data_IF_533688208568
#
_entry.id   IF_533688208568
#
_cell.length_a   1.000
_cell.length_b   1.000
_cell.length_c   1.000
_cell.angle_alpha   90.00
_cell.angle_beta   90.00
_cell.angle_gamma   90.00
#
_symmetry.space_group_name_H-M   'P 1'
#
loop_
_entity.id
_entity.type
_entity.pdbx_description
1 polymer ?
#
# COMPACT_ATOMS: atom_id res chain seq x y z
N UNK A 1 -6.65 13.95 4.73
CA UNK A 1 -7.33 14.00 3.78
C UNK A 1 -5.54 12.86 2.79
N UNK A 2 -6.17 12.25 2.48
CA UNK A 2 -4.91 11.08 1.85
C UNK A 2 -5.44 11.25 -0.11
N UNK A 3 -4.76 12.18 -0.61
CA UNK A 3 -5.21 12.09 -2.15
C UNK A 3 -4.65 10.79 -2.73
N UNK A 4 -3.77 10.26 -2.43
CA UNK A 4 -2.99 8.94 -2.88
C UNK A 4 -2.93 7.78 -1.66
N UNK A 5 -3.39 6.44 -2.43
CA UNK A 5 -3.19 5.42 -1.62
C UNK A 5 -2.53 4.47 -2.47
N UNK A 6 -1.50 3.89 -2.88
CA UNK A 6 -0.62 2.85 -3.57
C UNK A 6 -0.56 1.11 -2.43
N UNK A 7 -1.47 0.39 -3.23
CA UNK A 7 -1.40 -0.70 -2.52
C UNK A 7 -1.15 -1.83 -3.77
N UNK A 8 -0.45 -2.75 -3.52
CA UNK A 8 -0.28 -4.03 -4.60
C UNK A 8 -1.28 -4.23 -5.73
N UNK A 9 -2.15 -4.36 -5.26
CA UNK A 9 -3.56 -5.12 -6.03
C UNK A 9 -4.42 -3.90 -7.30
N UNK A 10 -3.78 -2.70 -7.05
CA UNK A 10 -3.64 -1.97 -7.97
C UNK A 10 -3.24 -2.17 -8.94
N UNK A 11 -2.16 -2.90 -9.32
CA UNK A 11 -1.18 -3.55 -10.59
C UNK A 11 -1.58 -4.30 -11.09
N UNK A 12 -2.87 -4.89 -10.60
CA UNK A 12 -3.08 -6.28 -11.27
C UNK A 12 -2.99 -6.40 -12.58
N UNK A 13 -3.21 -5.67 -13.85
CA UNK A 13 -2.75 -5.50 -14.84
C UNK A 13 -1.09 -4.96 -15.71
N UNK A 14 -0.60 -4.42 -14.34
CA UNK A 14 0.65 -4.12 -15.06
C UNK A 14 2.17 -4.23 -14.19
N UNK A 15 3.12 -3.87 -14.25
CA UNK A 15 4.70 -4.42 -13.31
C UNK A 15 4.43 -3.34 -12.11
N UNK A 16 4.70 -4.05 -10.86
CA UNK A 16 4.75 -2.52 -10.07
C UNK A 16 6.53 -2.17 -10.13
N UNK A 17 6.55 -1.19 -10.81
CA UNK A 17 7.57 -0.13 -10.68
C UNK A 17 7.87 0.70 -10.20
N UNK A 18 9.12 1.26 -9.47
CA UNK A 18 9.48 2.65 -8.85
C UNK A 18 9.39 3.55 -9.62
N UNK A 19 9.07 3.95 -10.88
CA UNK A 19 8.60 4.96 -11.78
C UNK A 19 7.08 4.89 -12.07
N UNK A 20 6.42 3.67 -12.33
CA UNK A 20 4.74 3.69 -12.18
C UNK A 20 4.67 4.17 -10.74
N UNK A 21 4.99 3.96 -9.36
CA UNK A 21 4.07 4.62 -8.40
C UNK A 21 5.08 5.68 -8.05
N UNK A 22 5.98 6.51 -8.20
CA UNK A 22 6.67 7.87 -8.53
C UNK A 22 5.67 8.80 -9.25
N UNK A 23 5.06 8.24 -10.16
CA UNK A 23 4.61 8.80 -11.38
C UNK A 23 2.80 8.88 -10.69
N UNK A 24 2.37 8.24 -10.06
CA UNK A 24 0.74 8.04 -9.14
C UNK A 24 1.22 9.01 -7.97
N UNK A 25 1.84 8.90 -7.54
CA UNK A 25 2.25 10.28 -6.08
C UNK A 25 2.66 11.40 -7.35
N UNK A 26 2.97 11.60 -8.20
CA UNK A 26 3.10 12.86 -8.63
C UNK A 26 1.85 13.32 -9.76
N UNK A 27 1.06 12.31 -9.97
CA UNK A 27 -0.57 12.52 -10.36
C UNK A 27 -1.17 13.33 -9.31
N UNK A 28 -0.89 12.77 -8.30
CA UNK A 28 -1.97 13.51 -6.65
C UNK A 28 -1.39 14.72 -6.64
N UNK A 29 0.05 15.57 -6.75
CA UNK A 29 0.73 15.97 -6.30
C UNK A 29 -0.09 17.33 -7.26
N UNK A 30 -0.04 16.79 -8.34
CA UNK A 30 -0.37 17.83 -9.97
C UNK A 30 -1.61 18.51 -9.76
N UNK A 31 -2.60 17.25 -9.47
CA UNK A 31 -4.15 17.22 -9.36
C UNK A 31 -3.93 18.49 -7.92
N UNK A 32 -3.49 18.42 -6.97
CA UNK A 32 -3.75 19.34 -6.02
C UNK A 32 -3.25 20.91 -6.14
N UNK A 33 -2.04 20.95 -6.60
CA UNK A 33 -1.93 22.12 -7.30
C UNK A 33 -2.65 22.77 -8.42
N UNK A 34 -3.58 22.07 -9.23
CA UNK A 34 -4.41 22.37 -9.98
C UNK A 34 -5.52 23.00 -9.05
N UNK A 35 -5.74 22.61 -7.65
CA UNK A 35 -6.91 22.81 -6.99
C UNK A 35 -6.28 24.01 -6.25
N UNK A 36 -5.41 24.48 -5.88
CA UNK A 36 -4.69 24.95 -5.26
C UNK A 36 -4.40 24.40 -4.05
N UNK A 37 -4.26 23.54 -3.86
CA UNK A 37 -3.79 23.05 -2.20
C UNK A 37 -2.61 22.72 -2.28
N UNK A 38 -2.03 23.08 -1.01
CA UNK A 38 -0.42 23.17 -0.92
C UNK A 38 0.28 22.00 -0.47
N UNK A 39 -0.88 20.76 -0.02
CA UNK A 39 -0.26 19.61 0.99
C UNK A 39 -1.00 18.35 0.41
N UNK A 40 -0.55 16.84 1.29
CA UNK A 40 -0.86 16.41 0.99
C UNK A 40 -0.34 14.79 1.43
N UNK A 41 -0.63 14.23 1.57
CA UNK A 41 -0.36 12.78 1.83
C UNK A 41 -0.41 11.48 1.27
N UNK A 42 0.59 10.62 0.68
CA UNK A 42 0.77 9.49 -0.15
C UNK A 42 1.06 8.78 0.87
N UNK A 43 -0.08 7.53 0.99
CA UNK A 43 0.27 5.99 1.61
C UNK A 43 0.69 5.44 0.89
N UNK A 44 1.40 4.30 1.16
CA UNK A 44 2.23 3.41 -0.27
C UNK A 44 2.40 2.26 0.87
N UNK A 45 1.56 1.19 0.73
CA UNK A 45 1.41 -0.40 1.42
C UNK A 45 2.76 -0.68 1.46
N UNK A 46 3.62 -1.03 2.55
CA UNK A 46 4.89 -1.83 2.56
C UNK A 46 4.81 -3.05 1.74
N UNK A 47 3.95 -3.63 1.07
CA UNK A 47 3.72 -4.99 0.33
C UNK A 47 3.55 -4.32 -0.98
N UNK A 48 4.07 -3.70 -1.60
CA UNK A 48 4.46 -3.46 -3.18
C UNK A 48 6.04 -3.42 -3.49
N UNK A 49 7.21 -3.51 -2.34
CA UNK A 49 8.14 -3.88 -2.82
C UNK A 49 8.15 -5.54 -3.09
N UNK A 50 7.27 -6.42 -2.35
CA UNK A 50 7.17 -7.87 -2.56
C UNK A 50 6.87 -7.96 -3.60
N UNK A 51 6.26 -7.36 -4.78
CA UNK A 51 5.56 -7.28 -5.83
C UNK A 51 6.58 -6.59 -7.42
N UNK A 52 8.03 -5.96 -6.69
CA UNK A 52 9.19 -5.76 -7.19
C UNK A 52 10.08 -6.58 -7.55
N UNK A 53 10.80 -6.96 -9.00
CA UNK A 53 11.51 -7.82 -9.42
C UNK A 53 12.59 -7.34 -8.68
N UNK A 54 13.66 -8.09 -8.13
CA UNK A 54 15.02 -8.17 -7.70
C UNK A 54 15.71 -6.94 -8.35
N UNK A 55 15.19 -6.75 -9.81
CA UNK A 55 16.54 -6.03 -10.73
C UNK A 55 16.14 -4.72 -10.79
N UNK A 56 14.45 -4.83 -10.60
CA UNK A 56 14.26 -2.78 -10.43
C UNK A 56 14.37 -2.51 -8.94
N UNK A 57 14.73 -3.50 -7.68
CA UNK A 57 15.20 -2.73 -6.47
C UNK A 57 16.40 -2.38 -6.71
N UNK A 58 17.01 -3.25 -7.00
CA UNK A 58 18.45 -3.04 -7.36
C UNK A 58 19.25 -1.93 -8.48
N UNK A 59 18.53 -1.60 -9.27
CA UNK A 59 18.35 -0.95 -10.05
C UNK A 59 17.79 1.19 -9.62
N UNK A 60 17.32 0.75 -8.45
CA UNK A 60 16.46 1.79 -7.35
C UNK A 60 17.57 2.88 -7.35
N UNK A 61 19.02 2.50 -7.22
CA UNK A 61 20.11 3.10 -7.08
C UNK A 61 20.47 3.32 -5.36
N UNK A 62 19.58 2.50 -4.67
CA UNK A 62 20.07 2.38 -3.50
C UNK A 62 20.87 1.46 -2.93
N UNK A 63 22.10 1.55 -2.20
CA UNK A 63 22.34 0.41 -1.31
C UNK A 63 21.89 -0.19 -0.78
N UNK A 64 21.50 -1.65 -0.89
CA UNK A 64 21.30 -2.90 -0.36
C UNK A 64 21.72 -3.54 0.64
N UNK A 65 21.63 -4.04 1.25
CA UNK A 65 22.55 -5.56 2.03
C UNK A 65 21.86 -6.66 1.40
N UNK A 66 22.60 -7.62 0.65
CA UNK A 66 22.12 -8.74 0.38
C UNK A 66 22.08 -10.22 1.25
N UNK A 67 21.10 -11.04 1.42
CA UNK A 67 21.15 -12.65 1.57
C UNK A 67 21.80 -13.34 0.85
N UNK A 68 22.33 -14.61 1.96
CA UNK A 68 23.41 -15.76 1.42
C UNK A 68 22.52 -15.82 -0.18
N UNK A 69 21.39 -15.87 -0.57
CA UNK A 69 20.82 -16.31 -1.91
C UNK A 69 20.91 -15.27 -2.89
N UNK A 70 21.56 -13.83 -2.49
CA UNK A 70 21.37 -12.57 -3.72
C UNK A 70 20.18 -12.01 -3.72
N UNK A 71 19.43 -12.34 -2.46
CA UNK A 71 18.51 -11.56 -2.48
C UNK A 71 18.16 -9.75 -1.91
N UNK A 72 17.79 -8.77 -2.30
CA UNK A 72 17.68 -7.34 -1.27
C UNK A 72 17.33 -7.18 0.08
N UNK A 73 18.01 -7.62 1.36
CA UNK A 73 17.51 -7.60 2.26
C UNK A 73 16.73 -6.13 2.87
N UNK A 74 15.16 -6.30 2.49
CA UNK A 74 14.17 -4.98 2.74
C UNK A 74 14.21 -4.95 3.93
N UNK A 75 14.62 -5.45 4.95
CA UNK A 75 14.09 -5.52 6.61
C UNK A 75 14.97 -4.24 6.88
N UNK A 76 15.91 -4.25 6.35
CA UNK A 76 17.06 -3.15 7.20
C UNK A 76 17.24 -1.86 6.42
N UNK A 77 16.65 -1.95 5.42
CA UNK A 77 16.01 -0.42 4.75
C UNK A 77 15.15 0.59 5.30
N UNK A 78 14.79 2.04 5.24
CA UNK A 78 13.55 2.11 5.23
C UNK A 78 13.12 2.79 4.40
N UNK A 79 11.80 2.05 4.20
CA UNK A 79 11.34 1.71 2.21
C UNK A 79 10.71 3.09 2.32
N UNK A 80 9.73 3.67 3.44
CA UNK A 80 9.65 5.18 3.05
C UNK A 80 11.03 6.15 2.75
N UNK A 81 11.64 6.40 3.30
CA UNK A 81 13.19 6.58 3.00
C UNK A 81 13.48 6.66 1.05
N UNK A 82 13.76 5.87 0.97
CA UNK A 82 13.55 4.87 -0.29
C UNK A 82 12.77 5.66 -1.42
N UNK A 83 11.51 5.37 -1.31
CA UNK A 83 10.45 6.51 -2.17
C UNK A 83 10.72 7.82 -2.16
N UNK A 84 10.72 8.75 -0.68
CA UNK A 84 10.72 9.85 -0.78
C UNK A 84 12.34 10.31 -1.60
N UNK A 85 13.45 9.46 -1.37
CA UNK A 85 14.29 9.99 -2.06
C UNK A 85 14.42 10.13 -3.48
N UNK A 86 13.95 9.07 -4.12
CA UNK A 86 13.67 8.73 -5.62
C UNK A 86 12.67 10.14 -5.97
N UNK A 87 11.18 10.28 -4.87
CA UNK A 87 10.51 11.24 -5.17
C UNK A 87 11.10 12.52 -5.21
N UNK A 88 12.05 13.21 -4.11
CA UNK A 88 12.93 14.02 -4.17
C UNK A 88 13.53 14.09 -5.83
N UNK A 89 14.44 13.34 -6.35
CA UNK A 89 14.93 13.33 -7.51
C UNK A 89 13.92 13.75 -8.58
N UNK A 90 12.81 13.22 -8.87
CA UNK A 90 11.91 12.89 -10.09
C UNK A 90 11.70 14.54 -9.86
N UNK A 91 11.05 15.12 -8.60
CA UNK A 91 10.33 16.35 -7.99
C UNK A 91 11.42 17.51 -8.79
N UNK A 92 12.81 17.32 -8.52
CA UNK A 92 13.63 17.98 -8.91
C UNK A 92 13.81 18.31 -10.60
N UNK A 93 13.83 16.97 -10.98
CA UNK A 93 14.15 17.10 -12.40
C UNK A 93 13.34 17.59 -13.19
N UNK A 94 11.67 17.31 -12.83
CA UNK A 94 10.29 18.28 -13.22
C UNK A 94 10.47 19.80 -13.13
N UNK A 95 11.38 20.32 -11.64
CA UNK A 95 11.41 21.68 -11.50
C UNK A 95 10.02 21.70 -10.97
N UNK A 96 9.55 20.97 -10.04
CA UNK A 96 8.48 21.22 -9.23
C UNK A 96 8.89 21.80 -7.99
N UNK A 97 8.87 23.01 -7.40
CA UNK A 97 8.92 23.45 -5.83
C UNK A 97 7.91 22.32 -5.06
N UNK A 98 8.18 21.01 -4.63
CA UNK A 98 7.66 20.95 -3.79
C UNK A 98 8.17 19.55 -2.97
N UNK A 99 8.67 19.91 -0.98
CA UNK A 99 9.24 19.25 -0.47
C UNK A 99 8.06 17.92 0.06
N UNK A 100 8.69 16.73 0.25
CA UNK A 100 8.10 16.01 0.69
C UNK A 100 9.45 15.31 2.06
N UNK A 101 8.80 14.41 2.96
CA UNK A 101 9.09 14.07 3.95
C UNK A 101 9.00 12.21 4.34
N UNK A 102 9.67 11.38 4.61
CA UNK A 102 9.42 10.03 4.46
C UNK A 102 9.09 10.21 6.36
N UNK A 103 7.51 9.28 6.09
CA UNK A 103 7.26 8.33 7.34
C UNK A 103 6.99 7.32 7.37
N UNK A 104 7.64 6.58 8.00
CA UNK A 104 6.94 5.39 8.32
C UNK A 104 5.95 5.08 9.95
N UNK A 105 5.02 4.57 9.53
CA UNK A 105 4.04 4.35 10.42
C UNK A 105 4.29 2.65 11.27
N UNK A 106 4.77 2.71 12.84
CA UNK A 106 5.53 1.24 13.16
C UNK A 106 4.55 1.10 14.26
N UNK A 107 5.20 1.19 15.38
CA UNK A 107 5.25 0.96 16.84
C UNK A 107 4.30 2.16 17.64
N UNK A 108 4.27 3.51 16.81
CA UNK A 108 3.15 4.71 17.22
C UNK A 108 2.00 4.06 17.06
N UNK A 109 1.44 3.02 16.32
CA UNK A 109 0.07 3.00 15.50
C UNK A 109 -0.19 1.83 16.80
N UNK A 110 0.91 0.79 16.79
CA UNK A 110 0.84 -0.62 17.16
C UNK A 110 0.90 -0.83 18.81
N UNK A 111 1.57 0.49 19.37
CA UNK A 111 1.18 0.95 20.55
C UNK A 111 0.45 1.51 21.56
N UNK A 112 -0.62 1.86 20.72
CA UNK A 112 -1.65 2.68 21.36
C UNK A 112 -2.33 2.11 22.35
N UNK A 113 -2.76 2.47 23.14
CA UNK A 113 -3.63 1.84 24.11
C UNK A 113 -5.21 1.45 23.36
N UNK A 114 -5.32 0.07 23.86
CA UNK A 114 -6.53 -0.51 22.96
C UNK A 114 -7.64 -0.06 23.01
N UNK A 115 -8.80 0.66 22.53
CA UNK A 115 -10.17 0.65 22.31
C UNK A 115 -10.89 -0.29 22.94
N UNK A 116 -12.19 0.29 23.09
CA UNK A 116 -13.14 -0.61 23.87
C UNK A 116 -13.53 -1.64 22.26
N UNK A 117 -13.61 -1.51 21.20
CA UNK A 117 -13.35 -2.76 20.42
C UNK A 117 -12.77 -3.72 20.47
N UNK A 118 -11.70 -3.25 20.44
CA UNK A 118 -10.18 -3.79 20.92
C UNK A 118 -10.33 -5.30 21.94
N UNK A 119 -10.76 -4.51 23.43
CA UNK A 119 -10.90 -5.45 24.38
C UNK A 119 -11.89 -6.23 24.21
N UNK A 120 -12.79 -5.99 23.72
CA UNK A 120 -14.24 -6.79 23.68
C UNK A 120 -13.55 -8.01 22.26
N UNK A 121 -13.64 -7.32 21.50
CA UNK A 121 -12.60 -8.32 20.33
C UNK A 121 -11.82 -9.41 20.33
N UNK A 122 -10.34 -8.98 21.57
CA UNK A 122 -9.35 -9.58 21.95
C UNK A 122 -10.20 -10.71 23.29
N UNK A 123 -11.16 -10.28 23.75
CA UNK A 123 -11.92 -10.95 24.47
C UNK A 123 -12.44 -12.55 24.16
N UNK A 124 -13.26 -12.19 22.69
CA UNK A 124 -13.84 -13.24 22.05
C UNK A 124 -12.96 -14.13 21.36
N UNK A 125 -11.81 -13.64 21.17
CA UNK A 125 -11.20 -14.41 20.30
C UNK A 125 -10.19 -15.40 21.81
N UNK A 126 -10.08 -14.50 22.89
CA UNK A 126 -9.48 -15.80 24.01
C UNK A 126 -10.22 -16.69 24.59
N UNK A 127 -11.60 -16.04 24.37
CA UNK A 127 -13.17 -17.42 24.80
C UNK A 127 -12.58 -18.05 23.69
N UNK A 128 -12.94 -17.88 22.13
CA UNK A 128 -12.82 -18.91 21.60
C UNK A 128 -11.34 -19.61 21.35
N UNK A 129 -10.61 -19.24 21.85
CA UNK A 129 -9.55 -20.12 22.04
C UNK A 129 -9.70 -21.78 22.39
N UNK A 130 -10.51 -20.94 24.31
CA UNK A 130 -10.79 -22.48 25.18
C UNK A 130 -12.13 -22.91 24.85
N UNK A 131 -12.81 -22.10 24.47
CA UNK A 131 -14.38 -22.94 23.51
C UNK A 131 -13.70 -23.97 22.14
N UNK A 132 -12.00 -23.40 21.79
CA UNK A 132 -11.76 -25.01 20.35
C UNK A 132 -11.02 -25.78 20.77
N UNK A 133 -10.31 -25.51 22.09
CA UNK A 133 -10.02 -26.52 22.67
C UNK A 133 -10.99 -27.58 23.32
N UNK A 134 -11.70 -27.10 24.13
CA UNK A 134 -12.73 -27.99 24.73
C UNK A 134 -13.24 -28.93 23.77
N UNK A 135 -13.57 -28.32 22.27
CA UNK A 135 -13.89 -29.36 21.46
C UNK A 135 -13.49 -29.82 20.76
N UNK A 136 -11.81 -30.19 20.97
CA UNK A 136 -10.34 -30.90 20.56
C UNK A 136 -10.30 -30.12 19.17
N UNK A 137 -10.64 -29.02 18.56
CA UNK A 137 -9.93 -28.25 17.72
C UNK A 137 -9.00 -28.53 17.77
N UNK A 138 -7.93 -28.65 16.53
CA UNK A 138 -6.46 -28.21 16.26
C UNK A 138 -5.97 -27.81 14.60
N UNK A 139 -5.05 -26.84 14.72
CA UNK A 139 -4.40 -27.08 13.18
C UNK A 139 -5.59 -25.63 12.83
N UNK A 140 -5.91 -24.94 13.50
CA UNK A 140 -7.11 -23.42 13.69
C UNK A 140 -6.63 -22.49 13.99
N UNK A 141 -6.53 -20.92 13.78
CA UNK A 141 -6.63 -20.15 14.49
C UNK A 141 -8.17 -19.99 14.70
N UNK A 142 -8.07 -19.00 15.78
CA UNK A 142 -9.78 -18.55 16.27
C UNK A 142 -10.27 -17.16 15.16
N UNK A 143 -11.20 -17.19 15.11
CA UNK A 143 -11.88 -15.71 13.87
C UNK A 143 -13.39 -15.65 14.55
N UNK A 144 -14.00 -14.43 14.87
CA UNK A 144 -15.37 -13.77 14.75
C UNK A 144 -15.52 -13.19 14.19
N UNK A 145 -16.81 -13.53 13.71
CA UNK A 145 -17.52 -12.81 12.80
C UNK A 145 -18.27 -11.55 13.25
N UNK A 146 -18.54 -10.88 12.68
CA UNK A 146 -19.46 -9.65 13.27
C UNK A 146 -20.35 -9.60 14.58
N UNK A 147 -20.80 -10.70 14.17
CA UNK A 147 -22.51 -10.73 15.64
C UNK A 147 -20.79 -11.50 16.70
N UNK A 148 -19.33 -11.49 16.77
CA UNK A 148 -19.07 -12.33 17.65
C UNK A 148 -18.96 -13.71 17.88
N UNK A 149 -19.50 -14.15 17.35
CA UNK A 149 -19.39 -15.87 16.86
C UNK A 149 -18.12 -16.31 16.91
N UNK A 150 -17.79 -17.01 17.47
CA UNK A 150 -16.19 -17.87 17.08
C UNK A 150 -16.70 -18.71 16.16
N UNK A 151 -15.33 -18.95 15.17
CA UNK A 151 -15.09 -19.65 13.93
C UNK A 151 -13.69 -20.28 13.87
N UNK A 152 -13.66 -21.78 13.29
CA UNK A 152 -12.41 -22.18 13.27
C UNK A 152 -11.95 -21.61 11.98
N UNK A 153 -10.35 -20.68 11.78
CA UNK A 153 -10.11 -20.33 10.73
C UNK A 153 -8.67 -22.02 10.33
N UNK A 154 -9.12 -23.03 9.76
CA UNK A 154 -8.14 -23.70 9.52
C UNK A 154 -7.12 -23.49 8.87
N UNK A 155 -5.86 -24.34 8.81
CA UNK A 155 -4.52 -23.18 8.34
C UNK A 155 -4.18 -24.16 7.08
N UNK A 156 -4.84 -25.17 6.76
CA UNK A 156 -4.97 -25.84 5.54
C UNK A 156 -5.88 -25.31 4.49
N UNK A 157 -6.61 -24.36 5.04
CA UNK A 157 -7.95 -24.00 4.10
C UNK A 157 -7.42 -22.62 3.55
N UNK A 158 -6.03 -22.28 4.57
CA UNK A 158 -5.51 -20.77 3.99
C UNK A 158 -4.11 -20.74 3.19
N UNK A 159 -3.99 -22.23 3.28
CA UNK A 159 -2.37 -22.23 2.29
C UNK A 159 -2.76 -22.15 0.98
N UNK A 160 -1.95 -21.88 0.30
CA UNK A 160 -1.34 -21.98 -1.13
C UNK A 160 -0.52 -23.13 -1.71
N UNK A 161 -0.75 -23.43 -3.22
CA UNK A 161 -0.20 -25.18 -3.33
C UNK A 161 1.28 -25.31 -3.02
N UNK A 162 1.83 -24.33 -2.59
CA UNK A 162 3.03 -24.56 -1.84
C UNK A 162 3.08 -24.42 -0.03
N UNK A 163 2.53 -24.81 -0.01
CA UNK A 163 2.07 -24.51 1.58
C UNK A 163 2.54 -23.74 2.50
N UNK A 164 2.03 -22.53 1.70
CA UNK A 164 2.49 -20.95 2.14
C UNK A 164 1.01 -20.22 2.57
N UNK A 165 0.64 -19.50 3.33
CA UNK A 165 -0.13 -18.72 3.89
C UNK A 165 -0.29 -17.85 2.87
N UNK A 166 -2.06 -17.84 2.11
CA UNK A 166 -2.14 -16.93 1.23
C UNK A 166 -2.07 -15.50 2.13
N UNK A 167 -1.60 -14.66 1.42
CA UNK A 167 -2.11 -13.19 1.77
C UNK A 167 -3.35 -13.05 1.74
N UNK A 168 -4.44 -12.03 2.57
CA UNK A 168 -5.59 -11.34 2.59
C UNK A 168 -5.44 -9.99 1.07
N UNK A 169 -6.12 -10.75 -0.03
CA UNK A 169 -5.78 -8.98 -1.10
C UNK A 169 -7.14 -8.55 -0.65
N UNK A 170 -7.04 -7.13 -0.85
CA UNK A 170 -8.20 -6.12 -1.18
C UNK A 170 -8.67 -6.14 -2.48
N UNK A 171 -9.72 -7.03 -2.48
CA UNK A 171 -10.89 -6.88 -3.22
C UNK A 171 -10.97 -5.67 -4.33
N UNK A 172 -10.50 -5.77 -4.72
CA UNK A 172 -10.63 -4.10 -5.62
C UNK A 172 -11.67 -3.71 -6.47
N UNK A 173 -12.43 -4.84 -6.77
CA UNK A 173 -13.89 -5.10 -7.04
C UNK A 173 -14.90 -4.46 -6.58
N UNK A 174 -14.95 -4.93 -5.06
CA UNK A 174 -15.59 -4.88 -3.97
C UNK A 174 -16.10 -3.48 -3.99
N UNK A 175 -17.62 -2.53 -3.38
CA UNK A 175 -18.08 -1.26 -3.30
C UNK A 175 -16.89 -0.35 -2.38
N UNK A 176 -16.17 -1.08 -1.43
CA UNK A 176 -15.47 -0.03 -0.58
C UNK A 176 -14.09 0.35 -1.66
N UNK A 177 -13.85 -0.47 -2.19
CA UNK A 177 -12.31 -0.13 -3.08
C UNK A 177 -12.52 0.86 -3.98
N UNK A 178 -13.96 0.59 -4.96
CA UNK A 178 -14.40 1.54 -5.65
C UNK A 178 -14.76 2.58 -5.29
N UNK A 179 -15.54 3.48 -3.88
CA UNK A 179 -15.41 4.17 -3.31
C UNK A 179 -13.86 4.85 -3.43
N UNK A 180 -13.26 4.51 -2.78
CA UNK A 180 -11.63 5.05 -1.83
C UNK A 180 -10.91 5.75 -3.55
N UNK A 181 -11.10 4.37 -4.68
CA UNK A 181 -10.14 4.95 -5.38
C UNK A 181 -10.66 5.32 -6.53
N UNK A 182 -12.07 5.32 -6.62
CA UNK A 182 -13.09 6.37 -7.56
C UNK A 182 -12.97 7.98 -6.92
N UNK A 183 -13.56 7.99 -5.86
CA UNK A 183 -14.46 9.17 -4.97
C UNK A 183 -13.36 9.85 -4.16
N UNK A 184 -12.27 8.93 -3.60
CA UNK A 184 -11.65 9.94 -2.59
C UNK A 184 -10.77 10.07 -3.46
N UNK A 185 -9.53 9.27 -4.22
CA UNK A 185 -8.39 9.88 -4.22
C UNK A 185 -7.95 10.99 -5.39
N UNK A 186 -7.03 11.55 -5.62
CA UNK A 186 -6.85 13.14 -6.23
C UNK A 186 -5.67 12.20 -7.23
N UNK A 187 -6.08 13.08 -8.22
CA UNK A 187 -5.68 11.90 -9.58
C UNK A 187 -5.26 13.01 -10.82
N UNK A 188 -4.86 12.70 -11.90
CA UNK A 188 -4.85 13.82 -12.61
C UNK A 188 -5.30 13.19 -14.15
N UNK A 189 -6.57 13.14 -14.57
CA UNK A 189 -7.33 12.90 -15.61
C UNK A 189 -7.19 13.36 -16.91
N UNK A 190 -7.44 12.86 -17.99
CA UNK A 190 -7.79 13.55 -19.41
C UNK A 190 -8.34 15.40 -19.42
N UNK A 191 -9.21 15.22 -18.43
CA UNK A 191 -10.09 16.97 -18.35
C UNK A 191 -8.68 17.99 -17.46
N UNK A 192 -7.72 17.15 -16.77
CA UNK A 192 -6.67 17.70 -16.34
C UNK A 192 -5.55 18.81 -17.08
N UNK A 193 -5.16 18.19 -18.48
CA UNK A 193 -4.16 18.05 -19.15
C UNK A 193 -3.91 19.49 -19.60
N UNK A 194 -4.48 20.20 -19.85
CA UNK A 194 -4.40 21.82 -20.10
C UNK A 194 -3.54 22.11 -18.84
N UNK A 195 -4.89 22.22 -18.16
CA UNK A 195 -3.98 22.79 -16.40
C UNK A 195 -2.53 22.37 -15.48
N UNK A 196 -2.36 20.74 -16.67
CA UNK A 196 -1.21 20.47 -15.55
C UNK A 196 0.00 20.85 -16.69
N UNK A 197 0.21 21.17 -18.27
CA UNK A 197 0.98 21.72 -19.13
C UNK A 197 1.86 22.66 -18.55
N UNK A 198 1.34 23.60 -17.48
CA UNK A 198 2.53 24.35 -16.76
C UNK A 198 3.07 23.73 -16.02
N UNK A 199 3.33 22.61 -15.47
CA UNK A 199 3.82 21.91 -14.25
C UNK A 199 4.67 21.40 -15.08
N UNK A 200 4.24 20.48 -15.84
CA UNK A 200 5.22 18.67 -16.62
C UNK A 200 4.51 18.92 -18.24
N UNK A 201 5.73 19.15 -18.87
CA UNK A 201 5.51 18.63 -20.41
C UNK A 201 4.33 17.52 -20.90
N UNK A 202 4.50 16.64 -20.37
CA UNK A 202 3.71 15.69 -20.36
C UNK A 202 2.41 14.97 -19.55
N UNK A 203 1.15 15.93 -19.61
CA UNK A 203 0.73 15.40 -18.37
C UNK A 203 -0.09 14.22 -18.50
N UNK A 204 -0.20 12.95 -19.55
CA UNK A 204 -0.33 12.50 -19.81
C UNK A 204 0.10 10.71 -19.59
N UNK A 205 1.65 11.28 -19.26
CA UNK A 205 2.26 10.28 -18.23
C UNK A 205 2.28 10.43 -16.70
N UNK A 206 1.25 11.34 -16.73
CA UNK A 206 1.00 10.88 -15.08
C UNK A 206 -0.53 10.37 -15.14
N UNK A 207 -1.30 10.23 -16.03
CA UNK A 207 -2.86 9.62 -15.84
C UNK A 207 -3.26 7.92 -15.02
N UNK A 208 -3.85 8.69 -13.96
CA UNK A 208 -3.93 7.68 -13.51
C UNK A 208 -4.46 6.36 -13.76
N UNK A 209 -5.30 6.47 -14.63
CA UNK A 209 -5.84 5.93 -15.25
C UNK A 209 -5.15 5.01 -16.70
N UNK A 210 -4.44 5.60 -17.11
CA UNK A 210 -3.37 4.83 -17.84
C UNK A 210 -2.10 4.45 -17.54
N UNK A 211 -1.87 4.86 -16.31
CA UNK A 211 -0.73 4.01 -15.39
C UNK A 211 -0.77 2.76 -14.91
N UNK A 212 -2.01 2.25 -14.82
CA UNK A 212 -2.88 1.40 -13.71
C UNK A 212 -3.58 0.23 -15.14
N UNK A 213 -3.69 0.84 -16.36
CA UNK A 213 -4.54 0.34 -17.40
C UNK A 213 -6.29 -0.27 -17.14
N UNK A 214 -6.29 0.67 -16.22
CA UNK A 214 -8.09 0.85 -15.95
C UNK A 214 -9.00 1.68 -16.72
#
# INVERSE_FOLDING_TARGET
>A
HYPMIIIPEMFNKTEVTFDRILKLVISAMLKRKILGIGYGVAIISEGVFHFMTDEEIANSGVNFTYDDHGHPELGNVSKAHIFNTLLQQRIKELGLNIKSRPVEIGYEVRCVDPGAFDLFYCSILGYGVKQLFDEGVSGAMVTADNKGEVKPLYLKDVEDENGKVKPRLVNMNGEKAKLVFRDCLQYITPADYEAAKQYVANPEDYDFKKLLNW
#
